data_IF_011138714440
#
_entry.id   IF_011138714440
#
_cell.length_a   1.000
_cell.length_b   1.000
_cell.length_c   1.000
_cell.angle_alpha   90.00
_cell.angle_beta   90.00
_cell.angle_gamma   90.00
#
_symmetry.space_group_name_H-M   'P 1'
#
loop_
_entity.id
_entity.type
_entity.pdbx_description
1 polymer ?
#
# COMPACT_ATOMS: atom_id res chain seq x y z
N UNK A 1 -14.42 5.95 8.96
CA UNK A 1 -15.46 4.76 8.83
C UNK A 1 -14.08 3.73 8.43
N UNK A 2 -13.14 3.89 7.30
CA UNK A 2 -12.59 2.92 7.12
C UNK A 2 -11.77 2.59 7.74
N UNK A 3 -11.01 3.75 8.42
CA UNK A 3 -9.65 3.69 9.40
C UNK A 3 -9.70 2.18 10.38
N UNK A 4 -11.10 2.49 11.06
CA UNK A 4 -11.51 2.14 12.17
C UNK A 4 -11.55 0.00 11.80
N UNK A 5 -12.56 0.23 10.64
CA UNK A 5 -12.42 -1.13 10.19
C UNK A 5 -11.07 -1.68 9.99
N UNK A 6 -10.16 -0.97 9.30
CA UNK A 6 -8.62 -1.34 8.82
C UNK A 6 -7.88 -1.60 10.28
N UNK A 7 -8.22 -1.10 11.38
CA UNK A 7 -7.46 -1.82 13.18
C UNK A 7 -8.11 -2.36 13.48
N UNK A 8 -9.76 -2.95 13.10
CA UNK A 8 -10.21 -3.62 13.84
C UNK A 8 -9.68 -5.20 13.32
N UNK A 9 -9.58 -5.45 12.08
CA UNK A 9 -9.38 -6.53 11.12
C UNK A 9 -7.86 -6.69 11.46
N UNK A 10 -6.96 -5.60 11.17
CA UNK A 10 -5.72 -5.65 11.79
C UNK A 10 -5.27 -6.82 13.14
N UNK A 11 -6.27 -6.11 13.64
CA UNK A 11 -6.08 -6.89 15.97
C UNK A 11 -6.69 -8.17 15.49
N UNK A 12 -7.72 -8.55 14.39
CA UNK A 12 -8.68 -9.76 14.44
C UNK A 12 -7.56 -11.14 13.54
N UNK A 13 -6.65 -10.00 13.21
CA UNK A 13 -5.46 -11.18 12.20
C UNK A 13 -3.90 -11.01 12.95
N UNK A 14 -4.20 -10.64 14.07
CA UNK A 14 -2.88 -10.17 14.39
C UNK A 14 -1.91 -9.48 13.99
N UNK A 15 -2.14 -8.87 12.79
CA UNK A 15 -1.23 -8.04 12.00
C UNK A 15 -0.81 -6.48 12.68
N UNK A 16 0.10 -6.36 13.14
CA UNK A 16 0.81 -5.38 13.50
C UNK A 16 1.95 -4.73 13.00
N UNK A 17 1.94 -3.19 13.18
CA UNK A 17 3.21 -2.17 11.99
C UNK A 17 4.10 -1.45 13.46
N UNK A 18 5.15 -1.80 13.71
CA UNK A 18 6.16 -1.43 14.79
C UNK A 18 6.52 0.32 14.08
N UNK A 19 6.82 0.91 15.21
CA UNK A 19 7.06 1.90 14.85
C UNK A 19 8.55 2.10 13.64
N UNK A 20 9.33 1.18 13.89
CA UNK A 20 10.52 1.33 12.96
C UNK A 20 9.71 1.04 11.73
N UNK A 21 8.83 0.38 11.47
CA UNK A 21 8.38 0.32 9.94
C UNK A 21 7.78 1.84 9.29
N UNK A 22 6.89 2.29 10.63
CA UNK A 22 6.68 3.48 9.94
C UNK A 22 7.51 5.01 10.11
N UNK A 23 8.89 5.08 10.76
CA UNK A 23 9.55 5.53 11.07
C UNK A 23 10.50 5.59 9.67
N UNK A 24 10.89 3.78 8.91
CA UNK A 24 11.35 3.84 7.93
C UNK A 24 10.75 4.65 6.30
N UNK A 25 9.23 4.27 6.96
CA UNK A 25 8.22 4.62 5.66
C UNK A 25 8.14 6.22 5.42
N UNK A 26 8.56 6.64 6.37
CA UNK A 26 9.11 8.16 6.92
C UNK A 26 9.88 8.72 5.97
N UNK A 27 10.96 8.00 6.94
CA UNK A 27 12.18 8.54 5.99
C UNK A 27 12.53 8.05 3.96
N UNK A 28 12.25 7.73 3.98
CA UNK A 28 12.14 7.25 2.42
C UNK A 28 10.94 8.71 1.68
N UNK A 29 9.97 8.64 2.52
CA UNK A 29 9.38 9.83 2.16
C UNK A 29 10.12 11.35 2.29
N UNK A 30 10.78 11.32 3.37
CA UNK A 30 11.88 12.38 3.39
C UNK A 30 12.97 12.39 2.37
N UNK A 31 13.60 11.68 2.16
CA UNK A 31 14.34 11.05 1.21
C UNK A 31 13.78 11.60 -0.36
N UNK A 32 12.92 11.62 -0.28
CA UNK A 32 12.33 11.82 -2.06
C UNK A 32 11.96 13.39 -1.69
N UNK A 33 11.53 14.20 -0.91
CA UNK A 33 10.88 15.17 -1.33
C UNK A 33 12.68 16.31 -0.88
N UNK A 34 13.44 15.39 -0.39
CA UNK A 34 14.83 16.18 -0.04
C UNK A 34 15.37 16.14 -1.68
N UNK A 35 15.06 14.99 -2.46
CA UNK A 35 15.60 15.17 -4.04
C UNK A 35 14.93 16.01 -4.67
N UNK A 36 14.13 16.39 -4.43
CA UNK A 36 12.87 17.68 -4.82
C UNK A 36 12.90 18.94 -4.34
N UNK A 37 13.90 19.24 -3.56
CA UNK A 37 14.20 20.24 -2.91
C UNK A 37 13.61 20.83 -1.59
N UNK A 38 12.45 20.02 -1.24
CA UNK A 38 11.50 20.27 -0.11
C UNK A 38 11.69 19.54 1.20
N UNK A 39 11.30 20.17 2.53
CA UNK A 39 10.92 19.37 3.47
C UNK A 39 10.23 18.75 3.81
N UNK A 40 9.71 17.87 4.24
CA UNK A 40 8.80 17.27 4.84
C UNK A 40 8.10 17.84 5.70
N UNK A 41 8.38 18.97 6.54
CA UNK A 41 7.64 19.62 7.63
C UNK A 41 6.67 20.98 7.15
N UNK A 42 7.81 21.29 5.76
CA UNK A 42 7.06 22.05 4.62
C UNK A 42 5.99 21.39 4.04
N UNK A 43 6.61 20.47 3.24
CA UNK A 43 5.16 19.62 2.42
C UNK A 43 4.12 19.05 3.48
N UNK A 44 4.15 18.75 4.34
CA UNK A 44 3.16 18.04 5.61
C UNK A 44 2.26 19.61 5.97
N UNK A 45 2.57 20.54 6.44
CA UNK A 45 1.66 22.34 6.48
C UNK A 45 1.54 22.49 5.44
N UNK A 46 2.31 22.51 4.30
CA UNK A 46 1.18 22.57 2.85
C UNK A 46 -0.13 21.74 2.72
N UNK A 47 0.00 20.89 3.15
CA UNK A 47 -1.06 19.85 3.26
C UNK A 47 -1.85 19.69 4.59
N UNK A 48 -1.45 20.62 5.37
CA UNK A 48 -2.72 21.17 6.77
C UNK A 48 -2.50 19.82 7.32
N UNK A 49 -1.18 18.69 7.45
CA UNK A 49 -1.27 17.87 8.48
C UNK A 49 0.26 18.06 9.41
N UNK A 50 0.25 17.00 10.12
CA UNK A 50 1.10 16.96 11.35
C UNK A 50 2.16 15.71 10.98
N UNK A 51 2.95 15.67 11.41
CA UNK A 51 3.81 14.59 11.34
C UNK A 51 3.10 12.61 12.13
N UNK A 52 2.31 13.82 12.87
CA UNK A 52 1.64 12.50 13.45
C UNK A 52 0.57 12.27 12.65
N UNK A 53 0.01 12.69 11.53
CA UNK A 53 -1.30 12.43 10.58
C UNK A 53 -0.48 11.72 10.24
N UNK A 54 0.43 11.80 9.02
CA UNK A 54 1.35 11.06 8.58
C UNK A 54 1.84 9.73 9.25
N UNK A 55 2.15 10.07 9.89
CA UNK A 55 2.55 8.66 10.78
C UNK A 55 1.41 7.67 11.33
N UNK A 56 0.34 7.93 11.38
CA UNK A 56 -1.30 7.08 11.77
C UNK A 56 -1.98 6.99 10.15
N UNK A 57 -1.60 7.78 8.77
CA UNK A 57 -1.89 7.57 7.72
C UNK A 57 -0.56 6.40 7.10
N UNK A 58 0.62 6.40 7.59
CA UNK A 58 1.91 5.20 7.31
C UNK A 58 1.37 4.35 7.70
N UNK A 59 1.13 4.17 9.10
CA UNK A 59 0.47 3.07 9.86
C UNK A 59 -0.62 2.21 8.97
N UNK A 60 -1.79 3.13 8.79
CA UNK A 60 -2.71 2.24 8.15
C UNK A 60 -2.41 1.45 6.89
N UNK A 61 -1.73 2.39 6.28
CA UNK A 61 -1.12 2.08 4.44
C UNK A 61 -0.49 0.88 4.90
N UNK A 62 0.81 0.53 5.76
CA UNK A 62 1.03 -0.66 6.34
C UNK A 62 0.94 -1.44 6.66
N UNK A 63 -0.61 -1.45 7.49
CA UNK A 63 -1.35 -2.44 7.84
C UNK A 63 -2.11 -3.09 6.74
N UNK A 64 -2.71 -2.36 5.75
CA UNK A 64 -3.40 -2.74 4.67
C UNK A 64 -2.82 -3.87 3.98
N UNK A 65 -1.02 -3.34 3.68
CA UNK A 65 -0.11 -4.26 2.90
C UNK A 65 0.06 -5.48 3.01
N UNK A 66 0.10 -5.20 4.30
CA UNK A 66 0.40 -6.01 5.73
C UNK A 66 -0.68 -7.67 5.44
N UNK A 67 -2.30 -6.84 5.76
CA UNK A 67 -3.42 -7.70 5.66
C UNK A 67 -3.61 -8.45 4.30
N UNK A 68 -3.04 -7.87 3.12
CA UNK A 68 -3.52 -7.93 1.41
C UNK A 68 -2.39 -8.49 1.28
N UNK A 69 -0.57 -8.50 1.86
CA UNK A 69 0.25 -9.69 1.59
C UNK A 69 -0.47 -10.50 0.87
N UNK A 70 -1.33 -11.27 1.48
CA UNK A 70 -1.15 -12.84 0.81
C UNK A 70 -1.67 -12.77 -0.93
N UNK A 71 -2.98 -11.66 -0.98
CA UNK A 71 -4.10 -11.18 -1.60
C UNK A 71 -3.03 -10.59 -2.91
N UNK A 72 -1.95 -9.99 -2.60
CA UNK A 72 -1.18 -8.83 -4.00
C UNK A 72 -0.10 -9.59 -4.30
N UNK A 73 0.13 -10.98 -3.92
CA UNK A 73 1.55 -11.89 -4.21
C UNK A 73 1.45 -11.67 -5.41
N UNK A 74 2.76 -11.39 -6.58
CA UNK A 74 2.87 -11.41 -7.75
C UNK A 74 3.64 -12.68 -7.70
N UNK A 75 3.04 -13.46 -9.21
CA UNK A 75 4.40 -14.44 -9.54
C UNK A 75 4.58 -14.56 -10.87
N UNK A 76 5.91 -15.39 -10.71
CA UNK A 76 6.90 -15.00 -11.88
C UNK A 76 6.44 -15.27 -13.27
N UNK A 77 5.19 -16.04 -13.24
CA UNK A 77 3.89 -16.28 -13.96
C UNK A 77 3.45 -15.35 -14.79
N UNK A 78 2.90 -14.22 -13.70
CA UNK A 78 2.51 -13.38 -14.20
C UNK A 78 2.96 -11.88 -14.36
N UNK A 79 4.62 -12.00 -13.78
CA UNK A 79 5.75 -10.81 -14.42
C UNK A 79 5.90 -11.61 -16.19
N UNK A 80 6.19 -12.96 -16.19
CA UNK A 80 6.38 -12.81 -17.61
C UNK A 80 5.51 -13.18 -18.87
N UNK A 81 4.29 -13.51 -18.31
CA UNK A 81 2.95 -13.21 -19.13
C UNK A 81 2.74 -11.56 -19.59
N UNK A 82 3.02 -10.49 -18.22
CA UNK A 82 2.94 -9.27 -18.75
C UNK A 82 3.85 -8.66 -19.47
N UNK A 83 5.16 -8.71 -19.05
CA UNK A 83 6.01 -8.58 -19.94
C UNK A 83 6.03 -9.48 -21.77
N UNK A 84 5.32 -10.40 -21.79
CA UNK A 84 5.16 -10.94 -22.90
C UNK A 84 3.97 -10.59 -24.20
N UNK A 85 3.04 -9.95 -22.65
CA UNK A 85 2.15 -9.06 -23.81
C UNK A 85 2.39 -7.62 -24.00
N UNK A 86 3.41 -7.19 -23.12
CA UNK A 86 3.71 -5.62 -23.68
C UNK A 86 5.03 -5.26 -23.77
N UNK A 87 5.89 -6.38 -24.41
CA UNK A 87 7.21 -6.58 -25.07
C UNK A 87 7.79 -5.06 -25.45
N UNK A 88 6.51 -4.11 -26.72
CA UNK A 88 6.80 -3.20 -27.40
C UNK A 88 6.48 -2.28 -26.45
N UNK A 89 6.54 -2.24 -25.17
CA UNK A 89 6.17 -0.82 -23.84
C UNK A 89 6.99 -0.52 -23.68
N UNK A 90 8.32 -1.33 -23.27
CA UNK A 90 9.52 -1.70 -22.36
C UNK A 90 10.68 -0.60 -23.45
N UNK A 91 11.64 -0.01 -22.60
CA UNK A 91 12.53 1.00 -23.18
C UNK A 91 14.03 -0.33 -24.17
N UNK A 92 14.48 0.34 -24.58
CA UNK A 92 14.89 -1.22 -25.49
C UNK A 92 16.41 -1.08 -24.14
N UNK A 93 16.83 -0.25 -23.52
CA UNK A 93 18.38 0.03 -22.87
C UNK A 93 18.12 -0.39 -21.43
N UNK A 94 16.85 -0.86 -21.37
CA UNK A 94 16.61 -1.50 -19.90
C UNK A 94 17.02 -2.72 -19.84
N UNK A 95 17.48 -3.38 -18.66
CA UNK A 95 17.74 -4.22 -18.29
C UNK A 95 16.58 -5.44 -17.89
N UNK A 96 16.66 -6.73 -18.39
CA UNK A 96 15.77 -7.29 -17.87
C UNK A 96 15.26 -7.90 -16.30
N UNK A 97 16.80 -7.46 -15.26
CA UNK A 97 16.44 -7.60 -13.97
C UNK A 97 14.90 -6.78 -13.67
N UNK A 98 15.32 -5.45 -14.46
CA UNK A 98 14.97 -4.08 -13.86
C UNK A 98 13.70 -4.29 -14.50
N UNK A 99 13.48 -4.38 -15.56
CA UNK A 99 12.25 -5.17 -16.23
C UNK A 99 11.05 -6.22 -15.37
N UNK A 100 11.86 -6.97 -14.80
CA UNK A 100 11.41 -8.06 -14.11
C UNK A 100 10.86 -7.31 -12.89
N UNK A 101 11.47 -6.03 -12.37
CA UNK A 101 11.29 -5.75 -10.66
C UNK A 101 10.49 -4.47 -11.16
N UNK A 102 10.25 -3.65 -12.30
CA UNK A 102 9.02 -2.53 -12.47
C UNK A 102 7.96 -3.47 -12.80
N UNK A 103 7.68 -4.29 -13.26
CA UNK A 103 6.70 -5.29 -13.74
C UNK A 103 6.29 -5.80 -12.08
N UNK A 104 6.92 -6.38 -11.71
CA UNK A 104 6.23 -6.82 -10.71
C UNK A 104 5.77 -5.76 -9.62
N UNK A 105 6.99 -4.84 -9.80
CA UNK A 105 6.03 -3.61 -8.87
C UNK A 105 4.76 -3.11 -8.99
N UNK A 106 4.95 -2.82 -10.75
CA UNK A 106 3.59 -2.14 -11.02
C UNK A 106 2.28 -3.13 -10.75
N UNK A 107 2.55 -4.28 -10.82
CA UNK A 107 1.38 -5.68 -10.85
C UNK A 107 0.98 -5.72 -9.07
N UNK A 108 1.49 -5.75 -8.65
CA UNK A 108 1.83 -5.64 -7.35
C UNK A 108 1.07 -4.24 -6.37
N UNK A 109 0.93 -2.64 -7.74
CA UNK A 109 0.45 -1.73 -6.87
C UNK A 109 -0.86 -2.01 -7.85
N UNK A 110 -1.20 -2.79 -8.75
CA UNK A 110 -2.62 -3.04 -9.45
C UNK A 110 -3.37 -4.09 -8.70
N UNK A 111 -2.52 -5.51 -8.38
CA UNK A 111 -3.65 -6.08 -6.99
C UNK A 111 -3.84 -5.48 -6.31
N UNK A 112 -3.14 -4.79 -5.08
CA UNK A 112 -3.49 -3.88 -4.29
C UNK A 112 -4.41 -2.95 -4.10
N UNK A 113 -4.47 -2.03 -5.56
CA UNK A 113 -5.55 -1.33 -5.71
C UNK A 113 -6.96 -1.71 -5.55
N UNK A 114 -7.08 -3.36 -6.12
CA UNK A 114 -8.25 -3.99 -6.63
C UNK A 114 -8.27 -4.85 -5.53
N UNK A 115 -7.63 -5.23 -4.69
CA UNK A 115 -7.92 -6.35 -3.31
C UNK A 115 -8.23 -5.00 -2.12
N UNK A 116 -7.86 -4.28 -2.11
CA UNK A 116 -8.06 -3.03 -1.34
C UNK A 116 -9.54 -2.35 -1.56
N UNK A 117 -10.20 -2.55 -2.51
CA UNK A 117 -11.47 -2.31 -2.78
C UNK A 117 -12.35 -3.08 -2.51
N UNK A 118 -11.65 -4.08 -3.37
CA UNK A 118 -12.73 -5.31 -2.90
C UNK A 118 -12.78 -5.66 -1.26
N UNK A 119 -11.66 -5.72 -0.58
CA UNK A 119 -11.42 -6.31 0.84
C UNK A 119 -12.03 -5.00 1.76
N UNK A 120 -12.38 -3.48 1.27
CA UNK A 120 -12.85 -3.07 2.26
C UNK A 120 -14.55 -2.30 2.06
N UNK A 121 -14.78 -3.20 0.81
CA UNK A 121 -16.48 -3.74 0.67
C UNK A 121 -16.81 -4.62 1.62
N UNK A 122 -16.23 -5.50 1.46
CA UNK A 122 -16.24 -7.07 2.38
C UNK A 122 -16.20 -6.33 3.84
N UNK A 123 -15.13 -5.93 4.63
CA UNK A 123 -15.17 -5.18 5.71
C UNK A 123 -16.57 -4.26 5.92
N UNK A 124 -16.99 -3.33 4.88
CA UNK A 124 -17.75 -2.73 5.23
C UNK A 124 -19.59 -3.51 4.88
N UNK A 125 -19.13 -4.39 4.30
CA UNK A 125 -20.39 -5.72 4.45
C UNK A 125 -20.97 -6.28 5.63
N UNK A 126 -19.74 -6.73 6.22
CA UNK A 126 -19.63 -7.83 7.16
C UNK A 126 -19.81 -6.99 8.94
N UNK A 127 -19.09 -5.52 8.81
CA UNK A 127 -19.68 -4.65 9.53
C UNK A 127 -21.15 -3.82 9.77
N UNK A 128 -21.59 -3.76 9.08
CA UNK A 128 -22.95 -3.84 8.73
C UNK A 128 -23.84 -5.07 9.17
N UNK A 129 -23.51 -5.97 8.93
CA UNK A 129 -24.35 -7.27 9.26
C UNK A 129 -23.87 -7.76 10.88
N UNK A 130 -22.43 -7.05 11.59
CA UNK A 130 -22.79 -7.07 12.96
C UNK A 130 -23.47 -6.36 13.91
N UNK A 131 -23.53 -4.99 12.88
CA UNK A 131 -24.95 -4.09 13.52
C UNK A 131 -26.23 -5.11 13.80
N UNK A 132 -26.61 -5.04 12.42
CA UNK A 132 -27.90 -5.60 12.85
C UNK A 132 -28.54 -6.94 13.33
N UNK A 133 -27.29 -7.82 13.92
CA UNK A 133 -27.24 -9.03 14.58
C UNK A 133 -27.05 -8.48 15.83
N UNK A 134 -26.80 -8.01 16.03
CA UNK A 134 -26.72 -7.24 17.70
C UNK A 134 -27.68 -6.67 18.30
N UNK A 135 -28.76 -6.31 17.54
CA UNK A 135 -30.06 -5.33 18.29
C UNK A 135 -31.18 -6.65 18.41
#
# INVERSE_FOLDING_TARGET
MNQTLILQEAKKKNVQVSQGEIDASIKKIEDSLKTQGQNLETALAQQGMTRQDLSMQLKLRNLVEKLLADRIKVTDKEVADYIEKNKDTFPIDMKEPEIKKSVTEQLKQQKLGSSSQAWLQELTKNAKINYFVNY
#
